data_IF_637570554749
#
_entry.id   IF_637570554749
#
_cell.length_a   1.000
_cell.length_b   1.000
_cell.length_c   1.000
_cell.angle_alpha   90.00
_cell.angle_beta   90.00
_cell.angle_gamma   90.00
#
_symmetry.space_group_name_H-M   'P 1'
#
loop_
_entity.id
_entity.type
_entity.pdbx_description
1 polymer ?
#
# COMPACT_ATOMS: atom_id res chain seq x y z
N UNK A 1 14.97 -13.34 -39.88
CA UNK A 1 14.04 -13.59 -38.68
C UNK A 1 14.61 -12.60 -37.84
N UNK A 2 13.77 -12.16 -36.78
CA UNK A 2 14.01 -11.26 -35.81
C UNK A 2 14.46 -11.91 -34.94
N UNK A 3 16.04 -11.39 -33.92
CA UNK A 3 16.57 -12.12 -32.92
C UNK A 3 15.78 -11.74 -31.23
N UNK A 4 15.36 -12.69 -30.79
CA UNK A 4 14.98 -12.18 -29.42
C UNK A 4 15.70 -12.33 -28.14
N UNK A 5 16.33 -11.19 -27.82
CA UNK A 5 16.98 -11.48 -26.52
C UNK A 5 16.00 -11.19 -25.14
N UNK A 6 16.24 -11.52 -24.38
CA UNK A 6 15.88 -12.26 -23.15
C UNK A 6 16.81 -11.85 -22.15
N UNK A 7 16.61 -11.04 -21.22
CA UNK A 7 17.41 -10.34 -20.36
C UNK A 7 16.92 -10.81 -18.88
N UNK A 8 17.90 -11.48 -17.95
CA UNK A 8 17.35 -11.88 -17.12
C UNK A 8 18.30 -11.41 -16.01
N UNK A 9 17.57 -11.42 -15.03
CA UNK A 9 18.45 -11.31 -13.59
C UNK A 9 18.14 -12.10 -12.79
N UNK A 10 19.04 -12.67 -12.19
CA UNK A 10 18.59 -14.07 -11.27
C UNK A 10 20.01 -13.84 -10.47
N UNK A 11 19.03 -14.45 -8.80
CA UNK A 11 20.10 -14.30 -7.53
C UNK A 11 20.28 -15.99 -7.29
N UNK A 12 21.36 -15.86 -7.33
CA UNK A 12 22.36 -17.47 -7.35
C UNK A 12 22.64 -17.14 -5.68
N UNK A 13 21.89 -18.70 -5.23
CA UNK A 13 22.94 -19.26 -3.91
C UNK A 13 24.04 -20.13 -4.09
N UNK A 14 25.21 -20.29 -3.20
CA UNK A 14 26.18 -20.59 -3.17
C UNK A 14 26.79 -21.45 -1.88
N UNK A 15 26.45 -22.82 -2.25
CA UNK A 15 26.60 -23.80 -0.80
C UNK A 15 25.85 -23.20 0.71
N UNK A 16 24.35 -22.52 -0.01
CA UNK A 16 23.28 -21.96 1.03
C UNK A 16 22.42 -22.16 0.89
N UNK A 17 21.17 -22.13 1.24
CA UNK A 17 19.54 -22.72 0.66
C UNK A 17 18.81 -21.35 0.51
N UNK A 18 18.30 -20.86 -0.58
CA UNK A 18 17.33 -19.62 -0.43
C UNK A 18 16.72 -19.12 0.29
N UNK A 19 16.46 -18.12 1.35
CA UNK A 19 15.51 -17.68 2.22
C UNK A 19 14.30 -18.18 2.03
N UNK A 20 13.54 -18.73 3.50
CA UNK A 20 12.31 -19.48 2.98
C UNK A 20 11.50 -18.23 2.85
N UNK A 21 11.13 -16.78 2.80
CA UNK A 21 10.67 -16.03 2.51
C UNK A 21 11.05 -15.12 1.05
N UNK A 22 10.36 -15.43 0.40
CA UNK A 22 10.47 -14.64 -1.20
C UNK A 22 10.57 -13.29 -0.78
N UNK A 23 10.41 -12.47 0.20
CA UNK A 23 10.61 -10.96 0.21
C UNK A 23 10.72 -11.26 1.48
N UNK A 24 11.48 -9.52 1.67
CA UNK A 24 12.33 -9.57 2.78
C UNK A 24 10.70 -9.03 3.75
N UNK A 25 10.80 -9.28 5.03
CA UNK A 25 9.76 -9.07 6.04
C UNK A 25 10.25 -7.45 6.76
N UNK A 26 9.62 -6.87 7.06
CA UNK A 26 9.99 -5.50 7.76
C UNK A 26 8.82 -5.82 9.22
N UNK A 27 9.56 -5.83 10.41
CA UNK A 27 8.78 -5.54 11.74
C UNK A 27 8.55 -4.27 12.02
N UNK A 28 7.21 -4.55 12.63
CA UNK A 28 6.49 -3.45 12.96
C UNK A 28 6.23 -3.47 14.99
N UNK A 29 7.20 -3.18 15.52
CA UNK A 29 6.78 -2.64 17.14
C UNK A 29 5.35 -2.14 17.59
N UNK A 30 4.96 -2.67 18.18
CA UNK A 30 3.94 -1.91 19.26
C UNK A 30 4.50 -0.41 19.46
N UNK A 31 3.60 0.44 19.11
CA UNK A 31 3.71 1.25 19.29
C UNK A 31 2.48 2.54 20.35
N UNK A 32 1.65 2.09 20.92
CA UNK A 32 0.53 2.09 21.58
C UNK A 32 0.55 3.41 22.60
N UNK A 33 2.00 2.94 23.42
CA UNK A 33 2.25 4.52 24.35
C UNK A 33 3.58 5.37 23.68
N UNK A 34 3.75 5.22 22.47
CA UNK A 34 4.83 6.08 21.73
C UNK A 34 4.09 7.58 21.93
N UNK A 35 5.24 8.33 21.16
CA UNK A 35 4.31 9.53 21.21
C UNK A 35 3.71 9.55 19.58
N UNK A 36 2.64 10.37 19.80
CA UNK A 36 1.43 10.49 18.82
C UNK A 36 2.04 11.29 17.81
N UNK A 37 1.75 10.96 16.16
CA UNK A 37 1.92 11.65 15.09
C UNK A 37 0.76 11.80 13.99
N UNK A 38 0.08 12.55 13.74
CA UNK A 38 -1.43 12.57 12.99
C UNK A 38 -0.62 12.78 11.43
N UNK A 39 -1.28 12.30 10.97
CA UNK A 39 -0.92 11.46 8.92
C UNK A 39 -2.60 11.94 8.79
N UNK A 40 -2.61 13.02 7.81
CA UNK A 40 -3.60 13.59 7.04
C UNK A 40 -3.58 12.72 5.57
N UNK A 41 -5.00 11.82 5.22
CA UNK A 41 -5.11 11.08 4.24
C UNK A 41 -4.48 9.99 4.57
N UNK A 42 -5.08 8.46 4.24
CA UNK A 42 -5.18 7.25 4.37
C UNK A 42 -4.92 6.51 2.65
N UNK A 43 -4.65 7.84 1.73
CA UNK A 43 -3.97 7.33 0.46
C UNK A 43 -2.34 6.79 0.78
N UNK A 44 -2.11 6.59 -0.64
CA UNK A 44 -0.46 5.71 -0.46
C UNK A 44 0.06 6.38 0.64
N UNK A 45 0.32 7.63 0.21
CA UNK A 45 1.40 8.38 0.93
C UNK A 45 1.91 8.62 2.20
N UNK A 46 0.07 8.56 3.08
CA UNK A 46 -0.57 8.14 4.26
C UNK A 46 -0.45 6.99 5.05
N UNK A 47 -0.70 5.86 3.91
CA UNK A 47 -0.37 4.63 4.91
C UNK A 47 1.03 4.45 5.03
N UNK A 48 2.11 4.56 3.65
CA UNK A 48 3.01 4.16 3.97
C UNK A 48 4.02 5.52 4.84
N UNK A 49 3.60 5.96 5.06
CA UNK A 49 3.99 7.27 6.23
C UNK A 49 4.04 6.48 7.89
N UNK A 50 2.33 6.20 8.22
CA UNK A 50 2.25 5.55 8.72
C UNK A 50 3.09 3.99 9.37
N UNK A 51 3.32 3.08 8.57
CA UNK A 51 3.68 2.23 8.54
C UNK A 51 5.70 3.22 8.93
N UNK A 52 5.60 3.74 8.13
CA UNK A 52 7.05 4.04 8.76
C UNK A 52 7.02 4.79 10.04
N UNK A 53 6.41 5.36 9.92
CA UNK A 53 6.42 6.01 11.96
C UNK A 53 6.44 5.30 12.41
N UNK A 54 5.77 3.64 12.79
CA UNK A 54 5.54 2.65 13.47
C UNK A 54 7.33 2.30 13.46
N UNK A 55 7.61 1.97 12.58
CA UNK A 55 9.45 1.47 12.46
C UNK A 55 10.30 2.52 13.19
N UNK A 56 10.16 3.51 12.87
CA UNK A 56 10.41 4.79 13.57
C UNK A 56 9.92 4.83 15.15
N UNK A 57 9.23 4.21 15.56
CA UNK A 57 8.86 3.81 17.61
C UNK A 57 8.09 5.12 17.87
N UNK A 58 7.21 5.18 16.19
CA UNK A 58 6.21 6.68 16.36
C UNK A 58 5.05 6.23 16.37
N UNK A 59 3.44 6.54 17.61
CA UNK A 59 2.69 6.22 17.16
C UNK A 59 1.81 6.87 16.13
N UNK A 60 1.07 6.04 14.89
CA UNK A 60 0.69 7.06 13.80
C UNK A 60 -1.26 7.11 14.03
N UNK A 61 -1.37 8.56 13.99
CA UNK A 61 -3.10 8.54 14.17
C UNK A 61 -3.54 8.93 12.68
N UNK A 62 -3.76 8.40 11.79
CA UNK A 62 -4.42 8.55 10.34
C UNK A 62 -5.66 9.30 10.31
N UNK A 63 -6.15 10.51 9.83
CA UNK A 63 -6.96 10.46 9.72
C UNK A 63 -7.54 10.72 7.98
N UNK A 64 -8.65 10.16 7.65
CA UNK A 64 -8.99 10.53 6.35
C UNK A 64 -10.26 11.00 6.19
N UNK A 65 -10.95 11.63 5.15
CA UNK A 65 -12.31 12.07 4.89
C UNK A 65 -13.36 11.38 4.08
N UNK A 66 -12.76 10.60 3.35
CA UNK A 66 -13.34 9.64 2.81
C UNK A 66 -13.57 8.32 3.96
N UNK A 67 -14.24 7.54 3.34
CA UNK A 67 -14.68 5.92 3.59
C UNK A 67 -13.47 4.75 3.71
N UNK A 68 -13.41 3.83 4.51
CA UNK A 68 -12.64 2.87 4.00
C UNK A 68 -12.76 2.08 2.66
N UNK A 69 -11.63 1.09 2.18
CA UNK A 69 -11.47 0.59 0.98
C UNK A 69 -12.95 0.19 0.55
N UNK A 70 -13.67 -0.65 1.25
CA UNK A 70 -14.93 -1.54 1.35
C UNK A 70 -16.41 -0.96 0.94
N UNK A 71 -16.25 0.18 1.87
CA UNK A 71 -17.77 0.89 2.12
C UNK A 71 -17.59 1.97 0.58
N UNK A 72 -16.27 2.56 0.50
CA UNK A 72 -15.95 3.54 -0.63
C UNK A 72 -16.87 2.84 -1.96
N UNK A 73 -16.49 1.56 -1.86
CA UNK A 73 -16.93 0.96 -3.04
C UNK A 73 -17.85 1.31 -3.97
N UNK A 74 -19.07 1.17 -2.76
CA UNK A 74 -20.46 1.47 -2.88
C UNK A 74 -20.89 2.81 -3.23
N UNK A 75 -20.05 3.88 -3.28
CA UNK A 75 -19.91 5.56 -3.48
C UNK A 75 -19.55 5.57 -4.37
N UNK A 76 -18.72 5.06 -5.27
CA UNK A 76 -18.00 4.75 -6.17
C UNK A 76 -18.79 4.31 -7.58
N UNK A 77 -19.64 2.86 -6.95
CA UNK A 77 -20.43 2.40 -8.07
C UNK A 77 -21.38 3.34 -8.09
N UNK A 78 -22.39 4.20 -7.13
CA UNK A 78 -23.30 4.95 -7.46
C UNK A 78 -23.32 6.39 -8.39
N UNK A 79 -21.23 6.70 -8.46
CA UNK A 79 -21.35 7.65 -9.57
C UNK A 79 -21.45 7.21 -10.96
N UNK A 80 -21.11 5.76 -11.24
CA UNK A 80 -22.06 4.91 -12.46
C UNK A 80 -23.11 4.59 -12.75
N UNK A 81 -23.87 4.30 -11.82
CA UNK A 81 -25.25 4.07 -11.52
C UNK A 81 -26.17 5.06 -11.26
N UNK A 82 -26.02 6.01 -10.67
CA UNK A 82 -27.03 6.96 -10.28
C UNK A 82 -26.75 8.40 -10.55
N UNK A 83 -25.29 8.77 -10.97
CA UNK A 83 -24.28 10.07 -11.40
C UNK A 83 -24.81 10.79 -10.31
N UNK A 84 -24.53 10.41 -9.00
CA UNK A 84 -24.22 10.97 -8.02
C UNK A 84 -22.97 10.66 -7.28
N UNK A 85 -22.36 12.26 -7.27
CA UNK A 85 -20.87 12.09 -6.49
C UNK A 85 -20.84 12.58 -5.22
N UNK A 86 -20.47 11.61 -4.00
CA UNK A 86 -19.93 11.98 -2.41
C UNK A 86 -19.08 12.49 -3.05
N UNK A 87 -18.99 14.15 -2.13
CA UNK A 87 -18.35 15.38 -2.05
C UNK A 87 -16.89 14.73 -1.34
N UNK A 88 -17.01 13.81 -0.06
CA UNK A 88 -16.35 13.45 1.18
C UNK A 88 -15.71 12.11 0.43
N UNK A 89 -16.30 10.97 -0.57
CA UNK A 89 -16.21 9.79 -0.59
C UNK A 89 -16.57 9.64 -2.12
N UNK A 90 -15.10 9.05 -2.91
CA UNK A 90 -15.51 9.27 -4.75
C UNK A 90 -14.32 8.19 -4.85
N UNK A 91 -13.53 8.58 -6.11
CA UNK A 91 -12.51 8.55 -7.46
C UNK A 91 -11.33 8.85 -6.08
N UNK A 92 -11.17 10.27 -5.77
CA UNK A 92 -10.62 10.80 -5.06
C UNK A 92 -10.07 10.57 -3.96
N UNK A 93 -11.04 10.84 -3.19
CA UNK A 93 -11.14 10.84 -1.49
C UNK A 93 -11.29 9.40 -0.94
N UNK A 94 -10.79 9.05 0.24
CA UNK A 94 -10.97 7.57 0.50
C UNK A 94 -9.99 6.74 0.83
N UNK A 95 -9.56 6.07 1.68
CA UNK A 95 -8.41 4.68 1.79
C UNK A 95 -7.97 4.42 0.27
N UNK A 96 -6.50 4.20 0.07
CA UNK A 96 -6.26 3.67 -0.70
C UNK A 96 -6.22 4.43 -1.81
N UNK A 97 -6.40 6.46 -1.75
CA UNK A 97 -6.70 7.14 -2.62
C UNK A 97 -7.09 6.96 -4.03
N UNK A 98 -6.71 7.64 -4.70
CA UNK A 98 -7.34 7.25 -6.53
C UNK A 98 -6.95 5.94 -7.00
N UNK A 99 -6.17 5.46 -6.60
CA UNK A 99 -5.43 4.16 -7.41
C UNK A 99 -5.78 2.90 -6.59
N UNK A 100 -6.84 3.07 -5.56
CA UNK A 100 -7.48 1.92 -5.02
C UNK A 100 -7.87 1.05 -5.72
N UNK A 101 -8.84 1.33 -6.74
CA UNK A 101 -9.18 0.76 -7.89
C UNK A 101 -9.07 0.79 -9.02
N UNK A 102 -7.43 0.54 -9.24
CA UNK A 102 -6.59 1.02 -10.53
C UNK A 102 -5.85 -0.78 -10.64
N UNK A 103 -5.66 -1.01 -11.46
CA UNK A 103 -4.15 -2.39 -11.87
C UNK A 103 -3.54 -2.23 -10.91
N UNK A 104 -2.82 -1.14 -10.48
CA UNK A 104 -2.13 -0.79 -9.41
C UNK A 104 -0.68 -0.97 -9.95
N UNK A 105 -0.54 -0.47 -10.88
CA UNK A 105 0.90 -0.39 -11.63
C UNK A 105 2.23 0.34 -10.90
N UNK A 106 2.88 -1.03 -10.79
CA UNK A 106 4.23 -0.04 -9.49
C UNK A 106 4.92 0.16 -10.52
N UNK A 107 5.23 0.55 -11.66
CA UNK A 107 6.48 0.78 -12.38
C UNK A 107 6.78 2.48 -12.00
N UNK A 108 7.70 2.31 -12.08
CA UNK A 108 8.26 3.71 -12.20
C UNK A 108 9.68 3.73 -12.76
N UNK A 109 9.97 4.49 -13.43
CA UNK A 109 11.14 5.44 -13.90
C UNK A 109 12.36 5.83 -12.87
N UNK A 110 11.75 6.33 -11.78
CA UNK A 110 12.48 7.25 -10.99
C UNK A 110 13.38 6.38 -10.00
N UNK A 111 13.90 6.20 -9.72
CA UNK A 111 15.24 5.25 -9.34
C UNK A 111 16.10 6.03 -8.61
N UNK A 112 16.06 7.60 -8.43
CA UNK A 112 17.51 8.12 -7.77
C UNK A 112 16.73 8.71 -6.34
N UNK A 113 15.16 8.44 -6.46
CA UNK A 113 14.90 9.29 -4.96
C UNK A 113 13.76 7.45 -4.07
N UNK A 114 14.41 7.73 -2.93
CA UNK A 114 13.62 6.19 -2.11
C UNK A 114 14.33 4.72 -2.59
N UNK A 115 13.76 3.92 -1.42
CA UNK A 115 14.29 2.22 -2.03
C UNK A 115 12.81 2.23 -2.12
N UNK A 116 12.41 1.61 -3.84
CA UNK A 116 11.65 0.79 -4.17
C UNK A 116 11.60 -0.32 -4.05
N UNK A 117 12.25 -1.07 -3.70
CA UNK A 117 12.61 -2.82 -3.36
C UNK A 117 11.89 -2.50 -1.87
N UNK A 118 11.74 -1.46 -1.05
CA UNK A 118 11.27 -1.74 0.41
C UNK A 118 10.04 -1.31 -0.22
N UNK A 119 9.21 -0.81 -0.99
CA UNK A 119 8.26 -0.47 -1.18
C UNK A 119 7.48 -1.86 -1.56
N UNK A 120 8.01 -2.03 -2.60
CA UNK A 120 7.58 -3.69 -3.07
C UNK A 120 7.86 -4.80 -1.91
N UNK A 121 8.73 -5.05 -1.39
CA UNK A 121 8.73 -5.91 -0.25
C UNK A 121 7.61 -5.69 0.96
N UNK A 122 6.79 -4.21 1.21
CA UNK A 122 6.08 -3.54 2.10
C UNK A 122 4.56 -4.49 1.55
N UNK A 123 4.56 -4.38 0.31
CA UNK A 123 3.22 -4.54 -0.34
C UNK A 123 3.43 -6.24 -1.00
N UNK A 124 4.20 -7.01 -0.79
CA UNK A 124 4.46 -8.20 -0.14
C UNK A 124 3.92 -9.04 1.01
N UNK A 125 4.39 -8.32 1.91
CA UNK A 125 4.00 -8.43 3.44
C UNK A 125 2.82 -8.37 3.99
N UNK A 126 2.13 -7.50 2.66
CA UNK A 126 0.41 -7.04 2.87
C UNK A 126 -0.31 -7.97 2.12
N UNK A 127 0.31 -8.87 1.12
CA UNK A 127 -0.61 -9.88 0.04
C UNK A 127 -0.57 -9.26 -1.25
N UNK A 128 0.40 -8.65 -1.52
CA UNK A 128 0.78 -8.92 -3.08
C UNK A 128 1.67 -10.04 -3.77
N UNK A 129 1.53 -10.23 -4.78
CA UNK A 129 2.19 -11.38 -5.43
C UNK A 129 3.76 -11.19 -5.01
N UNK A 130 4.62 -11.93 -4.73
CA UNK A 130 6.20 -11.79 -4.28
C UNK A 130 6.86 -11.69 -5.46
N UNK A 131 5.81 -12.13 -7.05
CA UNK A 131 6.35 -11.94 -8.20
C UNK A 131 6.64 -10.19 -8.90
N UNK A 132 5.70 -9.19 -8.14
CA UNK A 132 6.50 -8.29 -8.27
C UNK A 132 7.48 -7.65 -8.09
N UNK A 133 8.40 -8.26 -7.33
CA UNK A 133 9.75 -7.81 -7.11
C UNK A 133 10.84 -8.56 -8.46
N UNK A 134 10.39 -9.33 -8.95
CA UNK A 134 10.90 -9.56 -10.31
C UNK A 134 10.76 -9.21 -11.31
N UNK A 135 9.20 -8.90 -11.73
CA UNK A 135 8.63 -8.39 -12.76
C UNK A 135 9.16 -7.12 -13.21
N UNK A 136 9.35 -7.08 -14.75
CA UNK A 136 9.59 -5.95 -15.14
C UNK A 136 8.95 -4.66 -14.87
N UNK A 137 7.70 -4.83 -15.26
CA UNK A 137 6.35 -3.66 -15.21
C UNK A 137 5.40 -4.61 -13.97
N UNK A 138 5.65 -4.43 -12.72
CA UNK A 138 5.05 -5.14 -11.58
C UNK A 138 3.27 -4.64 -11.56
N UNK A 139 2.75 -5.56 -11.25
CA UNK A 139 1.09 -4.91 -10.87
C UNK A 139 0.62 -5.83 -9.59
N UNK A 140 0.06 -4.91 -8.98
CA UNK A 140 -0.98 -5.72 -7.96
C UNK A 140 -2.66 -6.46 -8.30
N UNK A 141 -2.89 -5.65 -9.27
CA UNK A 141 -4.64 -6.44 -9.73
C UNK A 141 -5.00 -5.81 -8.98
N UNK A 142 -6.44 -5.29 -9.66
CA UNK A 142 -7.60 -4.56 -9.52
C UNK A 142 -8.23 -5.32 -8.23
N UNK A 143 -8.87 -6.26 -8.33
CA UNK A 143 -9.25 -7.41 -7.41
C UNK A 143 -8.45 -7.15 -6.26
N UNK A 144 -6.67 -7.20 -6.20
CA UNK A 144 -5.87 -7.61 -4.97
C UNK A 144 -5.58 -6.36 -4.30
N UNK A 145 -5.59 -5.44 -4.82
CA UNK A 145 -5.24 -4.21 -4.01
C UNK A 145 -5.98 -3.34 -3.23
N UNK A 146 -7.06 -3.68 -2.76
CA UNK A 146 -8.00 -3.43 -1.81
C UNK A 146 -8.02 -4.20 -0.49
N UNK A 147 -7.34 -5.37 -0.70
CA UNK A 147 -7.46 -6.15 0.32
C UNK A 147 -5.58 -5.90 0.79
N UNK A 148 -4.78 -5.80 0.01
CA UNK A 148 -3.66 -5.17 0.25
C UNK A 148 -3.41 -3.86 1.02
N UNK A 149 -4.83 -2.90 1.01
CA UNK A 149 -4.85 -1.54 1.57
C UNK A 149 -5.09 -1.95 2.63
N UNK A 150 -6.26 -2.91 3.15
CA UNK A 150 -6.82 -2.94 4.06
C UNK A 150 -5.87 -4.02 5.07
N UNK A 151 -5.25 -4.71 4.69
CA UNK A 151 -3.72 -5.61 5.51
C UNK A 151 -2.99 -4.69 6.21
N UNK A 152 -2.73 -3.32 5.22
CA UNK A 152 -1.64 -2.79 5.56
C UNK A 152 -2.36 -1.42 6.42
N UNK A 153 -3.82 -1.14 6.69
CA UNK A 153 -4.45 -0.26 8.18
C UNK A 153 -4.72 -1.59 8.91
N UNK A 154 -4.60 -3.05 8.53
CA UNK A 154 -4.92 -4.08 10.35
C UNK A 154 -3.51 -3.77 10.82
N UNK A 155 -2.17 -3.87 10.11
CA UNK A 155 -0.92 -3.66 10.69
C UNK A 155 -0.97 -2.38 11.44
N UNK A 156 -1.01 -1.23 10.68
CA UNK A 156 -1.11 0.00 11.73
C UNK A 156 -1.91 -0.46 13.02
N UNK A 157 -3.42 -0.61 12.90
CA UNK A 157 -4.09 -0.86 14.31
C UNK A 157 -3.83 -1.59 15.08
N UNK A 158 -2.70 -3.04 14.96
CA UNK A 158 -2.37 -3.85 15.18
C UNK A 158 -1.08 -3.69 15.97
N UNK A 159 -0.67 -2.20 15.72
CA UNK A 159 0.68 -2.03 16.19
C UNK A 159 0.59 -1.18 17.18
N UNK A 160 -0.89 -0.35 16.98
CA UNK A 160 -1.43 0.34 18.31
C UNK A 160 -1.56 2.06 17.96
N UNK A 161 -1.45 1.88 16.16
CA UNK A 161 -1.79 3.28 15.68
C UNK A 161 -3.31 3.44 15.71
N UNK A 162 -3.95 4.68 15.36
CA UNK A 162 -5.07 4.30 14.82
C UNK A 162 -5.73 5.62 13.43
N UNK A 163 -6.60 5.36 13.01
CA UNK A 163 -7.15 4.85 11.83
C UNK A 163 -8.76 5.46 11.67
N UNK A 164 -8.85 6.77 11.42
CA UNK A 164 -10.27 7.70 11.99
C UNK A 164 -10.89 7.89 10.50
N UNK A 165 -11.93 7.22 9.76
CA UNK A 165 -12.28 7.69 8.46
C UNK A 165 -13.70 9.04 8.72
N UNK A 166 -14.27 9.33 7.54
CA UNK A 166 -15.06 10.74 7.71
C UNK A 166 -14.20 11.78 8.47
N UNK A 167 -13.58 11.47 8.56
CA UNK A 167 -12.57 12.77 9.20
C UNK A 167 -12.19 13.71 8.46
N UNK A 168 -12.70 14.77 8.38
CA UNK A 168 -11.91 15.81 7.57
C UNK A 168 -11.00 17.02 8.69
N UNK A 169 -10.04 17.28 8.11
CA UNK A 169 -9.09 18.30 8.80
C UNK A 169 -9.11 19.19 7.88
N UNK A 170 -9.72 20.68 8.38
CA UNK A 170 -10.12 21.85 7.84
C UNK A 170 -8.57 22.30 8.06
#
# INVERSE_FOLDING_TARGET
QRVIYVNLSVRVFVNEFPPKNEFTVIDYPNVESAPQVIVVGAGPGGLFAALRLIELGLCPIVVERGKDVHSRRKDIARISKEHIVDAESNYSFGEGGAGAYSDGKLFTRSKKRGNVEKILNVFCQHGASPSILSDAHPHIGTDKLPGVIENMRNTILRCGGKVYFETRMD
#
